data_IF_592674778117
#
_entry.id   IF_592674778117
#
_cell.length_a   1.000
_cell.length_b   1.000
_cell.length_c   1.000
_cell.angle_alpha   90.00
_cell.angle_beta   90.00
_cell.angle_gamma   90.00
#
_symmetry.space_group_name_H-M   'P 1'
#
loop_
_entity.id
_entity.type
_entity.pdbx_description
1 polymer ?
#
# COMPACT_ATOMS: atom_id res chain seq x y z
N UNK A 1 -14.30 17.95 1.57
CA UNK A 1 -15.55 17.99 0.84
C UNK A 1 -15.59 18.61 -0.32
N UNK A 2 -16.26 19.24 -1.04
CA UNK A 2 -16.16 20.14 -2.59
C UNK A 2 -15.28 21.51 -1.96
N UNK A 3 -14.04 21.69 -3.01
CA UNK A 3 -13.58 22.90 -2.56
C UNK A 3 -13.65 23.60 -3.24
N UNK A 4 -13.60 25.25 -3.49
CA UNK A 4 -14.04 26.02 -3.97
C UNK A 4 -13.24 27.34 -4.18
N UNK A 5 -13.11 27.47 -5.13
CA UNK A 5 -12.30 29.67 -5.10
C UNK A 5 -13.04 30.07 -4.93
N UNK A 6 -13.24 31.57 -4.82
CA UNK A 6 -14.31 32.70 -4.49
C UNK A 6 -14.35 33.73 -5.49
N UNK A 7 -15.38 34.51 -6.45
CA UNK A 7 -14.88 35.38 -6.79
C UNK A 7 -14.77 36.80 -5.91
N UNK A 8 -14.79 37.85 -6.26
CA UNK A 8 -14.66 39.12 -5.68
C UNK A 8 -15.96 39.15 -5.28
N UNK A 9 -16.85 38.80 -5.90
CA UNK A 9 -18.26 38.95 -6.08
C UNK A 9 -19.48 37.61 -5.41
N UNK A 10 -18.16 36.88 -4.55
CA UNK A 10 -18.16 35.61 -3.58
C UNK A 10 -19.13 34.46 -4.76
N UNK A 11 -19.17 34.90 -5.68
CA UNK A 11 -19.38 33.41 -6.62
C UNK A 11 -18.19 32.25 -6.44
N UNK A 12 -18.42 30.94 -6.77
CA UNK A 12 -18.00 29.83 -6.68
C UNK A 12 -17.22 29.40 -7.64
N UNK A 13 -16.00 28.78 -7.71
CA UNK A 13 -15.47 28.95 -8.71
C UNK A 13 -14.95 26.72 -8.32
N UNK A 14 -15.25 26.04 -9.15
CA UNK A 14 -14.81 24.54 -9.06
C UNK A 14 -13.81 24.13 -10.15
N UNK A 15 -12.84 23.60 -10.11
CA UNK A 15 -11.75 22.94 -10.44
C UNK A 15 -12.62 21.82 -11.15
N UNK A 16 -12.49 21.45 -12.43
CA UNK A 16 -12.78 20.26 -12.73
C UNK A 16 -13.13 19.00 -12.12
N UNK A 17 -11.87 18.62 -11.57
CA UNK A 17 -11.85 17.82 -11.29
C UNK A 17 -13.16 17.19 -9.96
N UNK A 18 -13.92 18.17 -9.64
CA UNK A 18 -14.88 18.24 -8.45
C UNK A 18 -15.97 17.62 -9.48
N UNK A 19 -16.02 17.78 -10.63
CA UNK A 19 -17.39 17.22 -11.41
C UNK A 19 -16.85 15.56 -11.29
N UNK A 20 -15.57 15.50 -11.43
CA UNK A 20 -16.05 13.16 -11.02
C UNK A 20 -16.16 13.26 -9.56
N UNK A 21 -15.78 13.90 -8.95
CA UNK A 21 -15.90 14.06 -7.09
C UNK A 21 -17.56 13.88 -7.05
N UNK A 22 -18.58 15.31 -7.53
CA UNK A 22 -19.62 14.75 -7.34
C UNK A 22 -20.31 13.64 -8.16
N UNK A 23 -19.45 13.31 -9.26
CA UNK A 23 -20.58 11.89 -9.71
C UNK A 23 -20.34 10.95 -8.75
N UNK A 24 -19.02 10.40 -8.41
CA UNK A 24 -18.93 9.51 -6.77
C UNK A 24 -19.85 9.87 -6.13
N UNK A 25 -20.12 11.28 -5.37
CA UNK A 25 -20.83 11.01 -4.21
C UNK A 25 -22.18 10.64 -4.72
N UNK A 26 -22.99 11.36 -5.97
CA UNK A 26 -24.38 11.04 -6.18
C UNK A 26 -24.34 9.47 -6.42
N UNK A 27 -23.06 8.94 -7.20
CA UNK A 27 -23.47 7.26 -7.19
C UNK A 27 -23.31 6.48 -5.73
N UNK A 28 -22.74 7.10 -4.76
CA UNK A 28 -22.84 7.22 -3.65
C UNK A 28 -24.36 6.79 -2.69
N UNK A 29 -24.89 8.23 -2.62
CA UNK A 29 -25.82 8.17 -2.70
C UNK A 29 -27.30 7.36 -3.00
N UNK A 30 -26.85 7.31 -4.27
CA UNK A 30 -27.69 6.31 -5.20
C UNK A 30 -27.79 4.79 -4.27
N UNK A 31 -26.20 4.42 -3.46
CA UNK A 31 -26.37 2.74 -3.17
C UNK A 31 -26.85 3.22 -1.38
N UNK A 32 -27.35 4.01 -1.00
CA UNK A 32 -27.72 3.93 -0.08
C UNK A 32 -26.80 4.78 1.08
N UNK A 33 -25.19 5.06 1.08
CA UNK A 33 -24.97 5.87 1.96
C UNK A 33 -24.76 6.86 2.43
N UNK A 34 -25.00 7.45 3.96
CA UNK A 34 -24.57 8.65 4.24
C UNK A 34 -23.84 9.52 3.80
N UNK A 35 -23.52 10.87 3.69
CA UNK A 35 -22.83 11.83 3.63
C UNK A 35 -21.73 11.60 4.28
N UNK A 36 -21.79 10.65 5.65
CA UNK A 36 -20.61 10.60 6.96
C UNK A 36 -19.83 9.76 6.43
N UNK A 37 -20.25 8.50 5.93
CA UNK A 37 -19.98 7.61 5.29
C UNK A 37 -19.52 8.04 3.65
N UNK A 38 -19.99 8.62 3.24
CA UNK A 38 -19.24 9.47 1.76
C UNK A 38 -17.75 9.71 2.27
N UNK A 39 -18.12 11.13 2.84
CA UNK A 39 -16.98 11.45 3.52
C UNK A 39 -15.68 10.84 4.06
N UNK A 40 -15.84 9.45 4.78
CA UNK A 40 -14.79 8.79 5.02
C UNK A 40 -14.25 8.13 3.95
N UNK A 41 -15.05 7.63 2.72
CA UNK A 41 -14.38 6.94 1.71
C UNK A 41 -13.73 7.99 0.73
N UNK A 42 -13.74 9.45 1.10
CA UNK A 42 -12.95 10.62 0.38
C UNK A 42 -12.48 10.75 0.76
N UNK A 43 -12.07 10.55 2.15
CA UNK A 43 -10.68 11.06 2.80
C UNK A 43 -10.03 10.05 3.21
N UNK A 44 -10.54 8.84 2.98
CA UNK A 44 -9.26 7.59 2.91
C UNK A 44 -8.66 7.82 1.04
N UNK A 45 -7.33 8.78 1.31
CA UNK A 45 -6.57 8.92 0.21
C UNK A 45 -6.08 7.17 -0.35
N UNK A 46 -6.21 7.68 -1.78
CA UNK A 46 -6.20 6.67 -2.73
C UNK A 46 -4.54 6.83 -2.35
N UNK A 47 -4.13 7.53 -2.25
CA UNK A 47 -2.93 7.83 -2.30
C UNK A 47 -2.33 8.71 -0.87
N UNK A 48 -1.96 7.74 0.04
CA UNK A 48 -0.85 8.21 0.55
C UNK A 48 0.10 7.73 -0.11
N UNK A 49 0.97 9.29 -0.55
CA UNK A 49 2.05 9.40 -1.26
C UNK A 49 2.80 7.95 -0.93
N UNK A 50 3.39 6.83 -1.31
CA UNK A 50 4.23 5.67 -0.91
C UNK A 50 5.33 6.85 -1.22
N UNK A 51 5.91 6.88 -0.50
CA UNK A 51 7.81 7.39 -0.93
C UNK A 51 8.28 6.46 -1.24
N UNK A 52 8.27 6.66 -2.18
CA UNK A 52 8.77 5.07 -3.26
C UNK A 52 10.23 4.86 -2.75
N UNK A 53 10.80 6.15 -2.54
CA UNK A 53 12.19 5.78 -1.52
C UNK A 53 12.66 5.78 0.01
N UNK A 54 11.14 5.69 0.68
CA UNK A 54 11.27 4.73 1.65
C UNK A 54 10.93 3.41 1.20
N UNK A 55 10.11 3.44 0.43
CA UNK A 55 9.68 2.06 0.23
C UNK A 55 10.57 1.23 -0.09
N UNK A 56 11.72 1.75 -1.38
CA UNK A 56 12.74 1.03 -1.73
C UNK A 56 13.66 0.82 -0.67
N UNK A 57 14.40 1.39 0.49
CA UNK A 57 15.09 1.40 1.80
C UNK A 57 14.82 0.57 2.51
N UNK A 58 13.59 0.12 2.77
CA UNK A 58 12.82 -1.14 3.46
C UNK A 58 12.86 -2.19 2.76
N UNK A 59 13.05 -2.19 1.25
CA UNK A 59 12.92 -3.30 0.69
C UNK A 59 14.79 -4.24 0.44
N UNK A 60 15.53 -2.74 0.41
CA UNK A 60 16.65 -2.85 0.44
C UNK A 60 17.39 -3.57 2.22
N UNK A 61 16.67 -3.05 2.68
CA UNK A 61 16.62 -3.53 4.72
C UNK A 61 15.97 -4.66 4.59
N UNK A 62 15.19 -5.26 4.55
CA UNK A 62 14.55 -6.75 3.69
C UNK A 62 15.35 -7.39 3.19
N UNK A 63 15.75 -7.09 1.92
CA UNK A 63 16.58 -8.13 1.25
C UNK A 63 17.88 -8.42 2.11
N UNK A 64 18.90 -7.67 2.72
CA UNK A 64 19.48 -7.50 3.46
C UNK A 64 20.00 -8.71 4.99
N UNK A 65 18.51 -8.61 5.73
CA UNK A 65 17.97 -9.24 6.79
C UNK A 65 18.08 -10.87 5.67
N UNK A 66 17.27 -10.84 4.86
CA UNK A 66 17.02 -12.21 4.21
C UNK A 66 18.28 -12.70 4.05
N UNK A 67 19.68 -12.14 2.91
CA UNK A 67 20.50 -12.56 3.05
C UNK A 67 21.29 -13.42 3.92
N UNK A 68 20.79 -12.37 5.07
CA UNK A 68 21.88 -12.66 6.06
C UNK A 68 21.34 -13.80 7.06
N UNK A 69 20.18 -13.79 7.27
CA UNK A 69 19.41 -15.15 7.79
C UNK A 69 19.77 -16.03 6.83
N UNK A 70 19.77 -16.62 5.55
CA UNK A 70 20.37 -17.32 4.67
C UNK A 70 21.62 -18.28 4.51
N UNK A 71 22.15 -17.11 5.03
CA UNK A 71 23.76 -17.44 5.16
C UNK A 71 24.15 -17.63 6.74
N UNK A 72 23.30 -17.62 7.96
CA UNK A 72 23.46 -18.36 8.98
C UNK A 72 22.58 -19.48 8.99
N UNK A 73 21.44 -19.84 7.98
CA UNK A 73 21.07 -20.86 7.85
C UNK A 73 22.15 -21.61 7.19
N UNK A 74 22.52 -21.41 6.29
CA UNK A 74 23.85 -22.09 5.23
C UNK A 74 25.40 -22.53 6.07
N UNK A 75 25.50 -21.70 7.27
CA UNK A 75 26.56 -21.64 8.51
C UNK A 75 26.00 -22.71 9.39
N UNK A 76 25.00 -22.79 9.69
CA UNK A 76 24.14 -24.03 10.73
C UNK A 76 23.89 -25.38 10.23
N UNK A 77 24.90 -26.16 10.45
CA UNK A 77 24.63 -27.62 10.25
C UNK A 77 23.19 -28.04 9.42
N UNK A 78 22.80 -28.88 8.71
CA UNK A 78 22.00 -29.04 7.63
C UNK A 78 21.26 -29.84 8.80
N UNK A 79 21.16 -29.95 9.80
CA UNK A 79 19.98 -30.19 11.13
C UNK A 79 19.29 -29.42 11.76
N UNK A 80 19.83 -27.88 11.71
CA UNK A 80 18.72 -26.71 11.93
C UNK A 80 17.96 -26.46 10.76
N UNK A 81 18.82 -26.46 9.74
CA UNK A 81 17.56 -26.00 8.60
C UNK A 81 16.76 -26.44 8.14
N UNK A 82 16.74 -27.88 8.31
CA UNK A 82 15.41 -28.88 8.91
C UNK A 82 14.29 -28.63 9.84
N UNK A 83 14.72 -27.82 10.96
CA UNK A 83 13.90 -27.48 12.10
C UNK A 83 13.21 -26.55 11.76
N UNK A 84 14.13 -25.34 10.82
CA UNK A 84 13.55 -23.98 10.80
C UNK A 84 12.40 -24.44 9.34
N UNK A 85 12.66 -25.33 8.58
CA UNK A 85 11.81 -25.45 7.26
C UNK A 85 10.87 -26.26 7.80
N UNK A 86 10.60 -27.07 8.54
CA UNK A 86 9.49 -26.98 9.82
C UNK A 86 8.44 -26.29 10.72
N UNK A 87 8.91 -25.28 10.39
CA UNK A 87 8.87 -24.19 11.38
C UNK A 87 8.07 -22.78 10.46
N UNK A 88 8.36 -23.00 9.13
CA UNK A 88 7.87 -22.14 8.12
C UNK A 88 7.25 -22.70 7.28
N UNK A 89 6.42 -22.31 6.89
CA UNK A 89 5.03 -22.90 6.14
C UNK A 89 5.77 -23.18 4.65
N UNK A 90 4.84 -23.98 4.06
CA UNK A 90 5.17 -23.45 2.44
C UNK A 90 5.10 -22.44 1.58
N UNK A 91 4.02 -21.75 2.56
CA UNK A 91 3.17 -20.17 1.82
C UNK A 91 4.55 -19.45 1.84
N UNK A 92 4.89 -19.36 3.15
CA UNK A 92 6.03 -18.39 3.52
C UNK A 92 7.34 -18.62 2.46
N UNK A 93 7.24 -19.88 2.59
CA UNK A 93 9.35 -20.22 1.83
C UNK A 93 8.22 -19.15 0.33
N UNK A 94 7.15 -19.93 -0.51
CA UNK A 94 6.82 -19.68 -1.41
C UNK A 94 6.86 -17.78 -1.63
N UNK A 95 6.39 -17.53 -1.06
CA UNK A 95 6.40 -15.90 -0.34
C UNK A 95 7.98 -14.94 -0.76
N UNK A 96 8.79 -15.98 0.04
CA UNK A 96 10.48 -15.47 0.12
C UNK A 96 10.65 -15.28 -1.24
N UNK A 97 10.46 -16.92 -1.86
CA UNK A 97 11.24 -16.99 -3.42
C UNK A 97 10.37 -16.27 -4.32
N UNK A 98 9.09 -15.73 -3.99
CA UNK A 98 8.46 -14.87 -5.29
C UNK A 98 9.29 -13.28 -4.51
N UNK A 99 9.84 -13.12 -3.14
CA UNK A 99 9.81 -11.73 -3.32
C UNK A 99 11.54 -11.60 -3.66
N UNK A 100 12.29 -12.70 -3.22
CA UNK A 100 13.88 -12.52 -3.99
C UNK A 100 13.52 -12.39 -5.68
N UNK A 101 13.06 -13.19 -6.38
CA UNK A 101 12.91 -12.97 -8.19
C UNK A 101 12.10 -11.88 -8.52
N UNK A 102 11.43 -10.99 -7.03
CA UNK A 102 11.27 -9.59 -7.43
C UNK A 102 12.36 -8.60 -7.68
N UNK A 103 12.90 -8.99 -6.58
CA UNK A 103 14.49 -8.02 -6.42
C UNK A 103 15.46 -8.42 -7.55
N UNK A 104 15.63 -9.27 -7.97
CA UNK A 104 16.53 -9.76 -9.08
C UNK A 104 16.28 -9.26 -10.57
N UNK A 105 15.52 -8.67 -10.73
CA UNK A 105 14.79 -7.86 -11.97
C UNK A 105 15.24 -6.23 -11.98
#
# INVERSE_FOLDING_TARGET
MLDAERSATNYRYYDPAMIERLQFIEQRKQQGLSLVEIQHELNITPYEEIDVQMLRLKMQDLEHDVASLLEQMNEQDYKKIETIKKNVSPESIALMQSLLLLIHN
#
